data_IF_587870244287
#
_entry.id   IF_587870244287
#
_cell.length_a   1.000
_cell.length_b   1.000
_cell.length_c   1.000
_cell.angle_alpha   90.00
_cell.angle_beta   90.00
_cell.angle_gamma   90.00
#
_symmetry.space_group_name_H-M   'P 1'
#
loop_
_entity.id
_entity.type
_entity.pdbx_description
1 polymer ?
#
# COMPACT_ATOMS: atom_id res chain seq x y z
N UNK A 1 0.63 -27.09 4.89
CA UNK A 1 1.79 -27.33 5.39
C UNK A 1 2.79 -26.13 6.04
N UNK A 2 2.83 -25.68 6.67
CA UNK A 2 3.35 -24.57 7.84
C UNK A 2 5.00 -24.45 7.07
N UNK A 3 5.81 -23.46 6.56
CA UNK A 3 7.16 -23.09 5.88
C UNK A 3 8.44 -23.90 7.11
N UNK A 4 9.01 -24.44 6.72
CA UNK A 4 10.41 -24.30 7.80
C UNK A 4 10.75 -23.47 8.29
N UNK A 5 11.49 -23.44 9.21
CA UNK A 5 12.20 -22.63 10.17
C UNK A 5 12.86 -21.61 9.15
N UNK A 6 13.67 -21.29 7.97
CA UNK A 6 14.60 -21.06 7.56
C UNK A 6 13.70 -19.55 6.51
N UNK A 7 12.54 -20.32 5.72
CA UNK A 7 11.57 -19.67 5.48
C UNK A 7 10.45 -18.41 6.60
N UNK A 8 10.80 -18.81 7.44
CA UNK A 8 9.83 -18.34 8.65
C UNK A 8 10.44 -16.88 8.83
N UNK A 9 12.06 -16.81 8.97
CA UNK A 9 12.90 -15.47 9.65
C UNK A 9 12.83 -14.68 8.47
N UNK A 10 12.96 -15.68 7.08
CA UNK A 10 13.16 -14.62 5.75
C UNK A 10 11.41 -13.87 5.59
N UNK A 11 10.53 -14.74 5.94
CA UNK A 11 9.22 -13.79 6.27
C UNK A 11 9.31 -12.24 7.12
N UNK A 12 9.35 -12.57 8.23
CA UNK A 12 9.73 -11.90 8.91
C UNK A 12 10.83 -10.59 9.03
N UNK A 13 11.64 -10.78 8.05
CA UNK A 13 13.08 -9.98 7.93
C UNK A 13 12.24 -8.95 6.78
N UNK A 14 11.32 -9.60 5.50
CA UNK A 14 10.79 -9.06 4.69
C UNK A 14 9.63 -8.54 5.02
N UNK A 15 8.92 -8.90 6.08
CA UNK A 15 7.93 -7.78 6.57
C UNK A 15 8.58 -6.58 7.55
N UNK A 16 9.47 -6.58 8.25
CA UNK A 16 10.12 -5.70 8.73
C UNK A 16 10.56 -4.68 8.06
N UNK A 17 11.20 -5.00 6.94
CA UNK A 17 12.11 -4.74 5.53
C UNK A 17 10.87 -3.58 4.95
N UNK A 18 9.79 -4.11 5.12
CA UNK A 18 9.09 -3.79 4.28
C UNK A 18 8.19 -2.90 4.79
N UNK A 19 7.79 -2.72 6.19
CA UNK A 19 7.52 -1.63 7.70
C UNK A 19 8.10 -0.61 7.47
N UNK A 20 9.81 -0.95 7.75
CA UNK A 20 10.89 0.13 7.84
C UNK A 20 10.67 1.10 6.43
N UNK A 21 10.85 0.22 5.33
CA UNK A 21 10.52 1.02 4.19
C UNK A 21 9.48 2.11 3.86
N UNK A 22 8.52 1.17 4.06
CA UNK A 22 7.03 1.85 4.08
C UNK A 22 7.08 3.50 5.24
N UNK A 23 7.07 2.94 6.45
CA UNK A 23 7.34 4.15 7.38
C UNK A 23 8.08 5.40 7.13
N UNK A 24 9.56 5.06 6.57
CA UNK A 24 10.49 6.03 6.42
C UNK A 24 10.08 6.53 5.24
N UNK A 25 9.19 6.23 3.91
CA UNK A 25 9.34 6.28 2.71
C UNK A 25 8.17 7.59 2.79
N UNK A 26 7.07 7.09 3.86
CA UNK A 26 5.70 8.46 4.28
C UNK A 26 6.78 8.99 4.74
N UNK A 27 7.49 9.21 6.17
CA UNK A 27 8.13 10.22 7.16
C UNK A 27 8.85 11.31 5.93
N UNK A 28 9.91 10.48 6.01
CA UNK A 28 11.22 11.30 4.97
C UNK A 28 10.01 11.97 3.81
N UNK A 29 9.14 11.89 2.94
CA UNK A 29 8.05 12.61 2.13
C UNK A 29 6.71 13.52 2.84
N UNK A 30 7.05 13.52 3.80
CA UNK A 30 5.79 13.86 4.64
C UNK A 30 5.49 15.28 3.65
N UNK A 31 6.20 16.20 3.71
CA UNK A 31 5.31 17.48 2.68
C UNK A 31 4.29 16.76 1.36
N UNK A 32 4.43 15.41 0.82
CA UNK A 32 3.60 15.21 -0.22
C UNK A 32 2.53 13.89 0.52
N UNK A 33 2.55 13.39 1.86
CA UNK A 33 2.60 12.10 2.04
C UNK A 33 0.93 12.19 2.88
N UNK A 34 1.11 13.60 3.35
CA UNK A 34 -0.27 14.16 4.47
C UNK A 34 -1.34 14.60 4.14
N UNK A 35 -1.41 15.06 3.25
CA UNK A 35 -2.20 16.54 2.77
C UNK A 35 -3.43 15.84 2.07
N UNK A 36 -4.48 16.39 1.86
CA UNK A 36 -6.00 15.99 1.19
C UNK A 36 -4.89 16.12 -0.17
N UNK A 37 -4.19 17.30 -0.49
CA UNK A 37 -4.06 16.45 -2.34
C UNK A 37 -2.33 15.82 -2.12
N UNK A 38 -2.16 14.97 -1.76
CA UNK A 38 -1.05 14.04 -1.48
C UNK A 38 -0.66 13.04 -2.25
N UNK A 39 0.34 12.69 -2.39
CA UNK A 39 0.69 11.26 -3.39
C UNK A 39 2.11 10.55 -2.42
N UNK A 40 1.46 9.65 -1.98
CA UNK A 40 2.12 8.87 -0.73
C UNK A 40 2.66 7.46 -1.63
N UNK A 41 4.37 8.08 -1.78
CA UNK A 41 4.97 7.38 -2.68
C UNK A 41 5.17 6.15 -2.23
N UNK A 42 5.23 5.75 -1.04
CA UNK A 42 5.48 4.66 -0.56
C UNK A 42 4.74 3.42 -0.75
N UNK A 43 3.18 4.02 -0.94
CA UNK A 43 2.23 2.65 -1.21
C UNK A 43 2.25 2.24 -2.92
N UNK A 44 3.76 2.53 -3.35
CA UNK A 44 4.25 1.48 -4.32
C UNK A 44 4.30 0.50 -3.78
N UNK A 45 4.86 0.55 -2.59
CA UNK A 45 5.21 -0.89 -2.14
C UNK A 45 3.71 -1.72 -1.87
N UNK A 46 2.97 -1.30 -1.91
CA UNK A 46 1.58 -1.96 -2.07
C UNK A 46 1.45 -3.22 -3.21
N UNK A 47 2.07 -2.59 -4.01
CA UNK A 47 2.09 -3.62 -5.42
C UNK A 47 2.60 -4.74 -5.12
N UNK A 48 3.90 -5.07 -4.65
CA UNK A 48 4.96 -5.54 -4.02
C UNK A 48 4.02 -7.38 -3.16
N UNK A 49 2.68 -6.60 -2.83
CA UNK A 49 1.40 -8.28 -2.22
C UNK A 49 1.55 -9.27 -3.29
N UNK A 50 1.44 -8.62 -4.58
CA UNK A 50 0.75 -9.25 -6.09
C UNK A 50 2.06 -10.44 -6.28
N UNK A 51 3.51 -10.28 -5.96
CA UNK A 51 4.30 -11.29 -5.72
C UNK A 51 5.13 -11.90 -4.41
N UNK A 52 4.66 -10.61 -3.53
CA UNK A 52 5.21 -11.60 -2.35
C UNK A 52 4.83 -11.66 -1.30
N UNK A 53 3.61 -11.52 -1.28
CA UNK A 53 2.24 -12.17 -0.71
C UNK A 53 2.57 -11.71 1.15
N UNK A 54 1.98 -12.03 2.08
CA UNK A 54 1.77 -12.13 3.22
C UNK A 54 2.64 -11.26 4.16
N UNK A 55 4.27 -11.05 3.85
CA UNK A 55 5.32 -10.37 4.56
C UNK A 55 4.40 -8.88 4.03
N UNK A 56 4.72 -8.85 2.59
CA UNK A 56 4.51 -7.00 2.30
C UNK A 56 3.12 -6.63 2.73
N UNK A 57 1.97 -7.70 3.03
CA UNK A 57 0.74 -7.66 3.56
C UNK A 57 0.83 -6.57 4.84
N UNK A 58 1.21 -7.79 5.29
CA UNK A 58 1.49 -7.05 6.95
C UNK A 58 2.41 -5.99 7.29
N UNK A 59 3.72 -6.12 6.47
CA UNK A 59 4.76 -4.87 6.42
C UNK A 59 3.90 -3.51 6.20
N UNK A 60 3.32 -3.37 5.05
CA UNK A 60 2.98 -2.55 4.09
C UNK A 60 1.86 -1.62 5.42
N UNK A 61 0.83 -2.65 6.01
CA UNK A 61 -0.28 -2.23 7.47
C UNK A 61 0.60 -1.78 8.44
N UNK A 62 1.50 -2.64 9.36
CA UNK A 62 2.34 -1.94 10.04
C UNK A 62 3.02 -0.53 9.59
N UNK A 63 3.64 -0.85 8.78
CA UNK A 63 4.56 0.88 8.24
C UNK A 63 3.56 1.73 8.00
N UNK A 64 2.28 1.61 7.80
CA UNK A 64 1.34 2.85 7.45
C UNK A 64 0.87 3.27 9.03
N UNK A 65 0.59 2.39 9.95
CA UNK A 65 0.38 2.60 11.42
C UNK A 65 1.50 3.24 12.30
N UNK A 66 2.96 2.90 11.98
CA UNK A 66 3.78 3.81 11.86
C UNK A 66 4.04 5.16 11.38
N UNK A 67 3.54 5.05 10.32
CA UNK A 67 3.93 6.40 9.20
C UNK A 67 2.69 7.36 10.06
N UNK A 68 1.50 6.60 10.07
CA UNK A 68 0.60 7.87 10.75
C UNK A 68 0.77 8.34 12.12
N UNK A 69 1.36 7.20 12.95
CA UNK A 69 1.78 8.02 14.12
C UNK A 69 2.24 9.82 14.28
N UNK A 70 2.97 9.78 13.34
CA UNK A 70 4.44 10.88 12.86
C UNK A 70 3.24 11.54 12.22
N UNK A 71 2.12 11.30 11.48
CA UNK A 71 1.01 12.16 10.69
C UNK A 71 0.19 13.35 11.57
N UNK A 72 0.08 12.75 12.72
CA UNK A 72 -1.08 13.53 13.83
C UNK A 72 -2.34 13.30 13.50
N UNK A 73 -2.91 12.84 12.24
CA UNK A 73 -4.40 13.22 12.36
C UNK A 73 -5.07 12.11 13.39
N UNK A 74 -4.50 11.31 14.08
CA UNK A 74 -5.03 11.04 15.46
C UNK A 74 -5.55 9.29 15.22
N UNK A 75 -6.31 8.13 15.79
CA UNK A 75 -6.65 6.89 15.80
C UNK A 75 -7.23 6.68 14.71
N UNK A 76 -8.10 7.95 13.71
CA UNK A 76 -8.89 7.86 12.47
C UNK A 76 -7.80 7.05 11.33
N UNK A 77 -6.90 8.42 11.21
CA UNK A 77 -5.75 7.74 10.56
C UNK A 77 -4.94 6.80 10.61
N UNK A 78 -4.48 6.40 11.76
CA UNK A 78 -3.90 5.28 12.15
C UNK A 78 -4.26 4.10 12.05
N UNK A 79 -5.92 3.85 12.34
CA UNK A 79 -6.30 2.22 12.38
C UNK A 79 -6.65 2.76 10.60
N UNK A 80 -7.57 3.75 9.94
CA UNK A 80 -8.10 3.52 8.94
C UNK A 80 -7.07 3.45 7.56
N UNK A 81 -6.00 3.88 7.57
CA UNK A 81 -5.06 4.33 6.53
C UNK A 81 -4.03 2.45 6.74
N UNK A 82 -4.14 2.16 7.81
CA UNK A 82 -3.49 0.64 8.09
C UNK A 82 -4.45 -0.37 7.75
N UNK A 83 -5.24 -0.06 7.74
CA UNK A 83 -6.87 -1.18 7.08
C UNK A 83 -6.68 -0.90 5.99
N UNK A 84 -6.87 0.61 5.24
CA UNK A 84 -6.94 0.40 3.89
C UNK A 84 -5.88 -0.52 3.08
N UNK A 85 -4.47 -0.26 3.87
CA UNK A 85 -3.65 -0.79 2.97
C UNK A 85 -3.34 -2.15 3.25
N UNK A 86 -4.25 -2.55 4.34
CA UNK A 86 -4.45 -4.40 4.52
C UNK A 86 -5.33 -5.09 3.67
N UNK A 87 -6.83 -4.33 3.96
CA UNK A 87 -7.50 -4.66 2.68
C UNK A 87 -6.96 -4.45 1.44
N UNK A 88 -6.50 -3.44 0.96
CA UNK A 88 -6.03 -3.46 -0.35
C UNK A 88 -4.87 -4.57 -0.87
N UNK A 89 -4.05 -4.39 -0.09
CA UNK A 89 -2.98 -5.60 -0.26
C UNK A 89 -3.30 -6.85 -0.30
N UNK A 90 -4.66 -7.16 0.50
CA UNK A 90 -5.38 -8.41 0.31
C UNK A 90 -5.88 -8.77 -0.78
N UNK A 91 -6.64 -7.99 -1.01
CA UNK A 91 -7.32 -8.07 -2.82
C UNK A 91 -6.74 -8.25 -3.59
N UNK A 92 -5.36 -7.19 -4.01
CA UNK A 92 -4.98 -7.43 -4.90
C UNK A 92 -3.74 -8.32 -5.08
N UNK A 93 -3.09 -9.17 -3.98
CA UNK A 93 -3.14 -10.69 -3.23
C UNK A 93 -3.47 -11.90 -4.39
N UNK A 94 -5.33 -11.59 -3.62
CA UNK A 94 -5.94 -12.70 -4.15
C UNK A 94 -6.28 -12.61 -5.55
N UNK A 95 -6.30 -11.64 -6.52
CA UNK A 95 -6.55 -11.05 -7.98
C UNK A 95 -5.69 -11.67 -8.53
N UNK A 96 -4.25 -11.05 -8.25
CA UNK A 96 -2.85 -11.14 -8.59
C UNK A 96 -2.91 -13.60 -8.43
N UNK A 97 -3.27 -14.05 -7.60
CA UNK A 97 -3.20 -15.13 -7.69
C UNK A 97 -4.03 -16.13 -8.48
N UNK A 98 -5.25 -15.53 -9.28
CA UNK A 98 -6.00 -16.11 -10.03
C UNK A 98 -4.99 -16.15 -11.87
N UNK A 99 -4.18 -15.47 -11.48
CA UNK A 99 -2.83 -15.21 -12.86
C UNK A 99 -3.78 -15.31 -14.18
N UNK A 100 -5.06 -14.91 -14.46
CA UNK A 100 -5.86 -14.71 -15.73
C UNK A 100 -5.02 -13.08 -16.19
N UNK A 101 -4.70 -13.17 -17.89
CA UNK A 101 -4.38 -12.40 -18.75
C UNK A 101 -4.56 -11.03 -17.78
N UNK A 102 -4.04 -10.27 -17.63
CA UNK A 102 -4.24 -8.66 -16.75
C UNK A 102 -4.53 -8.51 -15.82
N UNK A 103 -4.54 -9.70 -14.73
CA UNK A 103 -4.56 -10.13 -13.32
C UNK A 103 -3.59 -8.89 -12.52
N UNK A 104 -2.78 -8.36 -13.00
CA UNK A 104 -1.57 -7.38 -12.24
C UNK A 104 -2.02 -6.58 -11.89
N UNK A 105 -2.31 -5.72 -13.31
CA UNK A 105 -3.10 -4.84 -13.70
C UNK A 105 -4.31 -4.56 -12.90
N UNK A 106 -5.70 -5.11 -13.03
CA UNK A 106 -6.73 -5.65 -12.13
C UNK A 106 -6.42 -5.27 -10.83
N UNK A 107 -5.36 -5.92 -9.97
CA UNK A 107 -5.49 -6.02 -8.89
C UNK A 107 -4.48 -4.99 -7.96
N UNK A 108 -3.68 -3.90 -8.80
CA UNK A 108 -3.37 -2.63 -8.95
C UNK A 108 -4.34 -1.78 -8.57
N UNK A 109 -5.09 -1.66 -9.91
CA UNK A 109 -6.52 -0.87 -9.82
C UNK A 109 -7.25 -0.85 -8.62
N UNK A 110 -7.69 -2.48 -8.01
CA UNK A 110 -8.53 -2.43 -7.28
C UNK A 110 -7.89 -2.28 -5.96
N UNK A 111 -6.40 -2.02 -5.31
CA UNK A 111 -5.48 -1.53 -4.54
C UNK A 111 -6.18 0.03 -4.68
N UNK A 112 -5.62 0.36 -5.98
CA UNK A 112 -6.05 2.45 -5.16
C UNK A 112 -7.76 2.26 -5.31
N UNK A 113 -8.71 1.34 -5.62
CA UNK A 113 -9.81 2.30 -5.78
C UNK A 113 -10.40 1.70 -4.13
N UNK A 114 -9.46 0.56 -3.43
CA UNK A 114 -9.77 0.50 -1.55
C UNK A 114 -9.28 1.45 -1.26
N UNK A 115 -7.98 1.86 -1.56
CA UNK A 115 -6.81 3.20 -0.83
C UNK A 115 -7.87 4.66 -0.67
N UNK A 116 -8.37 5.13 -2.18
CA UNK A 116 -9.03 6.19 -3.11
C UNK A 116 -10.43 5.60 -1.60
N UNK A 117 -10.95 5.57 -1.65
CA UNK A 117 -12.25 5.05 -0.86
C UNK A 117 -12.37 5.67 0.81
N UNK A 118 -11.41 4.34 1.04
CA UNK A 118 -11.11 4.59 2.72
C UNK A 118 -10.21 6.29 3.30
N UNK A 119 -9.11 5.89 2.12
CA UNK A 119 -8.44 6.97 2.95
C UNK A 119 -8.82 8.35 2.43
N UNK A 120 -9.66 8.52 1.59
CA UNK A 120 -10.15 9.65 0.62
C UNK A 120 -11.31 9.98 1.56
N UNK A 121 -12.08 8.96 2.50
CA UNK A 121 -13.31 9.07 2.47
C UNK A 121 -12.74 9.63 4.16
N UNK A 122 -12.05 9.20 4.81
CA UNK A 122 -11.90 9.83 5.74
C UNK A 122 -10.98 10.92 6.19
N UNK A 123 -10.15 11.37 4.97
CA UNK A 123 -9.67 12.59 4.89
C UNK A 123 -10.41 13.31 4.56
N UNK A 124 -11.72 13.59 4.11
CA UNK A 124 -12.72 14.66 3.42
C UNK A 124 -13.30 14.73 4.96
N UNK A 125 -13.71 13.63 5.45
CA UNK A 125 -14.36 14.32 6.92
C UNK A 125 -13.07 15.35 7.75
N UNK A 126 -11.87 14.75 7.76
CA UNK A 126 -10.76 15.46 8.62
C UNK A 126 -10.66 16.69 8.25
N UNK A 127 -10.60 17.31 6.86
CA UNK A 127 -10.38 18.01 6.36
C UNK A 127 -11.66 18.94 6.04
N UNK A 128 -12.67 18.90 6.19
CA UNK A 128 -13.79 19.66 6.02
C UNK A 128 -14.14 19.73 4.62
N UNK A 129 -13.80 18.88 3.66
CA UNK A 129 -13.94 18.69 2.19
C UNK A 129 -14.96 18.10 1.41
N UNK A 130 -15.56 18.36 0.72
CA UNK A 130 -16.33 16.88 -0.07
C UNK A 130 -16.18 16.33 -0.17
N UNK A 131 -16.85 15.13 -0.20
CA UNK A 131 -16.19 13.42 -0.29
C UNK A 131 -15.57 12.90 -1.41
N UNK A 132 -16.22 13.67 -2.96
CA UNK A 132 -15.55 13.44 -3.82
C UNK A 132 -14.18 14.17 -3.95
N UNK A 133 -14.05 15.57 -3.27
CA UNK A 133 -12.52 15.65 -3.42
C UNK A 133 -11.57 15.29 -2.70
N UNK A 134 -11.89 14.29 -1.73
CA UNK A 134 -11.33 13.46 -1.02
C UNK A 134 -10.77 12.09 -1.40
N UNK A 135 -12.03 11.66 -2.14
CA UNK A 135 -11.90 10.27 -3.07
C UNK A 135 -11.09 10.70 -4.27
N UNK A 136 -11.10 12.19 -5.15
CA UNK A 136 -10.93 11.82 -6.18
C UNK A 136 -8.85 12.40 -5.66
N UNK A 137 -8.84 12.96 -5.00
CA UNK A 137 -6.97 13.50 -4.37
C UNK A 137 -6.15 12.81 -3.89
N UNK A 138 -7.12 11.33 -3.36
CA UNK A 138 -6.53 10.19 -3.01
C UNK A 138 -5.73 8.97 -4.43
N UNK A 139 -7.53 8.93 -5.57
CA UNK A 139 -7.50 8.40 -6.12
C UNK A 139 -6.52 9.05 -7.31
N UNK A 140 -6.32 10.70 -7.67
CA UNK A 140 -5.00 10.60 -8.50
C UNK A 140 -3.82 10.49 -7.96
N UNK A 141 -3.24 10.49 -6.50
CA UNK A 141 -2.36 10.11 -6.38
C UNK A 141 -2.05 8.46 -5.94
N UNK A 142 -2.93 8.16 -5.44
CA UNK A 142 -2.64 6.44 -6.24
C UNK A 142 -2.66 5.62 -7.52
N UNK A 143 -3.22 5.90 -8.15
CA UNK A 143 -2.84 6.11 -9.61
C UNK A 143 -1.39 6.25 -10.11
N UNK A 144 -0.78 7.38 -9.10
CA UNK A 144 0.76 7.72 -9.29
C UNK A 144 1.66 6.90 -8.45
N UNK A 145 1.39 6.29 -7.33
CA UNK A 145 2.25 5.58 -6.54
C UNK A 145 2.00 4.06 -6.82
N UNK A 146 0.63 3.53 -6.60
CA UNK A 146 0.25 2.08 -6.83
C UNK A 146 0.45 1.45 -8.48
N UNK A 147 0.04 2.11 -9.43
CA UNK A 147 -0.28 1.76 -10.88
C UNK A 147 0.82 2.54 -11.70
N UNK A 148 1.66 3.42 -11.41
CA UNK A 148 2.60 3.95 -12.30
C UNK A 148 4.04 3.33 -11.53
N UNK A 149 4.35 3.54 -10.26
CA UNK A 149 5.29 3.33 -9.81
C UNK A 149 5.85 2.07 -9.65
N UNK A 150 4.42 1.17 -8.30
CA UNK A 150 4.54 0.16 -7.83
C UNK A 150 4.21 -1.01 -9.28
N UNK A 151 3.80 -0.19 -10.40
CA UNK A 151 3.55 -1.57 -11.04
C UNK A 151 5.21 -1.49 -11.91
N UNK A 152 6.54 -0.78 -12.27
CA UNK A 152 7.51 -0.41 -12.10
C UNK A 152 8.38 -1.12 -11.68
N UNK A 153 7.98 -0.99 -10.57
CA UNK A 153 8.62 -2.05 -9.51
C UNK A 153 8.54 -3.49 -9.19
N UNK A 154 7.23 -3.60 -9.63
CA UNK A 154 6.97 -5.63 -9.44
C UNK A 154 7.57 -5.36 -10.97
N UNK A 155 7.27 -5.01 -12.10
CA UNK A 155 8.51 -5.64 -13.39
C UNK A 155 9.62 -5.80 -13.36
N UNK A 156 10.11 -4.99 -12.28
CA UNK A 156 11.76 -4.97 -11.75
C UNK A 156 12.17 -6.15 -11.37
N UNK A 157 11.19 -6.11 -10.04
CA UNK A 157 11.59 -7.55 -9.25
C UNK A 157 11.33 -8.90 -9.76
N UNK A 158 10.28 -8.98 -10.99
CA UNK A 158 10.05 -9.81 -11.41
C UNK A 158 10.89 -10.37 -12.48
N UNK A 159 12.05 -9.22 -13.40
CA UNK A 159 13.09 -9.11 -14.01
C UNK A 159 14.22 -9.76 -13.14
N UNK A 160 14.45 -9.45 -11.60
CA UNK A 160 15.76 -9.66 -11.10
C UNK A 160 15.81 -10.79 -10.29
N UNK A 161 14.76 -11.04 -9.89
CA UNK A 161 14.63 -12.66 -8.69
C UNK A 161 13.69 -13.98 -9.44
N UNK A 162 13.69 -13.66 -10.89
CA UNK A 162 13.60 -15.04 -11.83
C UNK A 162 12.02 -15.19 -11.17
N UNK A 163 11.04 -14.73 -10.93
CA UNK A 163 9.86 -14.89 -10.42
C UNK A 163 8.65 -14.98 -11.93
N UNK A 164 8.95 -15.34 -12.87
CA UNK A 164 8.14 -15.96 -13.58
C UNK A 164 7.49 -17.17 -13.48
#
# INVERSE_FOLDING_TARGET
>A
MLPGPKSRVKAVALTAMTAAAYTVGVVALAPISFYIYQVRVADALLALSTILGLPVIAGTAIGCALANLYGGYGIVDIVGGSLANLIATTVGFLIAKRRFRGSLIVALLAETLIVSIIVGGYLAVLFNVPLEVGFLSILVGSLISINLLGYGLVKVLKRLGHYG
#
